data_IF_217869258827
#
_entry.id   IF_217869258827
#
_cell.length_a   1.000
_cell.length_b   1.000
_cell.length_c   1.000
_cell.angle_alpha   90.00
_cell.angle_beta   90.00
_cell.angle_gamma   90.00
#
_symmetry.space_group_name_H-M   'P 1'
#
loop_
_entity.id
_entity.type
_entity.pdbx_description
1 polymer ?
#
# COMPACT_ATOMS: atom_id res chain seq x y z
N UNK A 1 37.77 -12.15 -9.08
CA UNK A 1 35.99 -13.37 -8.38
C UNK A 1 35.33 -12.16 -9.36
N UNK A 2 34.53 -11.87 -10.03
CA UNK A 2 33.08 -11.36 -10.32
C UNK A 2 32.33 -11.37 -9.21
N UNK A 3 31.96 -10.37 -8.13
CA UNK A 3 30.98 -10.61 -7.28
C UNK A 3 29.94 -10.65 -7.94
N UNK A 4 28.85 -11.84 -7.34
CA UNK A 4 27.59 -10.93 -8.28
C UNK A 4 26.60 -9.88 -7.80
N UNK A 5 26.40 -9.64 -8.78
CA UNK A 5 25.71 -8.15 -9.07
C UNK A 5 24.64 -7.98 -7.63
N UNK A 6 24.97 -7.05 -6.86
CA UNK A 6 23.85 -6.51 -5.63
C UNK A 6 22.68 -6.40 -6.01
N UNK A 7 21.61 -6.54 -5.72
CA UNK A 7 20.43 -6.66 -6.32
C UNK A 7 19.93 -5.58 -5.33
N UNK A 8 19.09 -4.52 -5.67
CA UNK A 8 18.35 -3.28 -4.85
C UNK A 8 16.67 -3.53 -5.30
N UNK A 9 15.96 -3.27 -4.15
CA UNK A 9 14.88 -3.00 -4.11
C UNK A 9 13.74 -2.23 -4.32
N UNK A 10 12.64 -1.38 -4.79
CA UNK A 10 12.39 -0.19 -5.49
C UNK A 10 12.70 0.88 -4.80
N UNK A 11 12.13 0.48 -3.41
CA UNK A 11 12.41 1.42 -2.04
C UNK A 11 14.19 2.02 -2.47
N UNK A 12 14.86 1.36 -1.96
CA UNK A 12 16.43 1.55 -1.92
C UNK A 12 16.79 2.23 -3.73
N UNK A 13 15.83 1.69 -4.66
CA UNK A 13 16.16 2.44 -6.14
C UNK A 13 15.67 3.59 -5.83
N UNK A 14 14.53 4.36 -5.45
CA UNK A 14 14.04 5.13 -5.50
C UNK A 14 14.59 6.49 -4.29
N UNK A 15 15.01 5.95 -3.11
CA UNK A 15 16.19 6.74 -2.86
C UNK A 15 17.22 6.98 -3.07
N UNK A 16 18.33 5.95 -3.82
CA UNK A 16 18.95 6.21 -4.94
C UNK A 16 18.87 7.55 -5.66
N UNK A 17 17.99 7.38 -6.26
CA UNK A 17 18.07 8.35 -7.74
C UNK A 17 17.24 9.79 -7.05
N UNK A 18 16.37 9.63 -6.00
CA UNK A 18 15.62 10.90 -5.99
C UNK A 18 14.75 10.78 -6.95
N UNK A 19 13.47 9.46 -6.57
CA UNK A 19 12.35 9.56 -7.20
C UNK A 19 11.49 8.43 -6.82
N UNK A 20 10.22 8.30 -7.08
CA UNK A 20 9.06 7.85 -6.69
C UNK A 20 9.36 6.85 -7.16
N UNK A 21 7.93 5.73 -6.85
CA UNK A 21 8.21 4.02 -7.24
C UNK A 21 7.22 4.60 -8.70
N UNK A 22 6.48 5.42 -9.18
CA UNK A 22 5.79 5.54 -10.41
C UNK A 22 6.89 6.30 -11.53
N UNK A 23 7.93 6.57 -11.06
CA UNK A 23 9.55 7.14 -12.17
C UNK A 23 10.22 5.64 -12.29
N UNK A 24 10.09 4.84 -11.16
CA UNK A 24 11.03 3.34 -11.24
C UNK A 24 10.46 2.74 -12.55
N UNK A 25 8.79 2.69 -12.09
CA UNK A 25 8.47 2.04 -13.78
C UNK A 25 8.59 2.77 -14.96
N UNK A 26 8.63 4.18 -15.09
CA UNK A 26 9.23 4.95 -16.14
C UNK A 26 10.14 4.46 -16.68
N UNK A 27 11.26 4.53 -15.62
CA UNK A 27 12.60 4.41 -16.31
C UNK A 27 12.87 2.76 -17.07
N UNK A 28 12.08 1.72 -16.38
CA UNK A 28 12.13 0.27 -16.49
C UNK A 28 11.03 0.25 -18.11
N UNK A 29 9.85 1.07 -18.34
CA UNK A 29 9.21 1.14 -19.04
C UNK A 29 10.20 1.51 -20.72
N UNK A 30 10.98 2.93 -20.01
CA UNK A 30 11.99 3.35 -21.10
C UNK A 30 13.49 2.77 -21.34
N UNK A 31 13.54 1.53 -20.96
CA UNK A 31 14.64 0.75 -21.09
C UNK A 31 15.71 1.15 -20.16
N UNK A 32 15.63 2.85 -19.63
CA UNK A 32 17.17 2.79 -18.97
C UNK A 32 17.41 1.96 -17.47
N UNK A 33 16.53 1.22 -16.87
CA UNK A 33 16.62 0.72 -15.74
C UNK A 33 15.82 -1.32 -16.12
N UNK A 34 16.85 -2.07 -15.58
CA UNK A 34 16.39 -3.09 -16.51
C UNK A 34 15.57 -4.17 -14.96
N UNK A 35 14.89 -5.11 -14.66
CA UNK A 35 14.76 -5.74 -13.53
C UNK A 35 15.19 -7.03 -13.67
N UNK A 36 16.45 -7.24 -13.24
CA UNK A 36 17.10 -8.30 -12.99
C UNK A 36 16.42 -9.60 -11.89
N UNK A 37 15.95 -9.49 -11.61
CA UNK A 37 14.99 -10.38 -10.60
C UNK A 37 13.88 -9.96 -9.98
N UNK A 38 12.89 -10.96 -9.48
CA UNK A 38 11.71 -10.84 -8.67
C UNK A 38 11.60 -11.41 -7.65
N UNK A 39 11.40 -11.10 -6.36
CA UNK A 39 10.45 -11.93 -5.18
C UNK A 39 9.29 -11.59 -5.59
N UNK A 40 8.59 -13.00 -5.15
CA UNK A 40 7.32 -13.44 -4.78
C UNK A 40 6.76 -13.42 -3.72
N UNK A 41 6.01 -12.21 -3.51
CA UNK A 41 5.19 -12.28 -2.42
C UNK A 41 3.89 -12.65 -2.24
N UNK A 42 3.00 -13.23 -1.34
CA UNK A 42 1.26 -13.60 -0.89
C UNK A 42 0.83 -12.73 -2.21
N UNK A 43 1.20 -11.54 -2.09
CA UNK A 43 -0.39 -10.44 -2.87
C UNK A 43 0.83 -9.91 -3.66
N UNK A 44 1.83 -10.25 -4.36
CA UNK A 44 2.37 -9.56 -5.52
C UNK A 44 4.03 -9.77 -5.77
N UNK A 45 4.40 -9.23 -6.83
CA UNK A 45 5.86 -9.36 -7.42
C UNK A 45 6.56 -8.07 -6.58
N UNK A 46 7.94 -8.29 -6.52
CA UNK A 46 8.69 -7.34 -5.53
C UNK A 46 10.13 -7.42 -7.28
N UNK A 47 10.28 -6.20 -8.16
CA UNK A 47 11.13 -6.12 -9.05
C UNK A 47 12.32 -5.97 -8.17
N UNK A 48 13.19 -6.31 -8.60
CA UNK A 48 15.02 -6.55 -8.25
C UNK A 48 15.72 -5.57 -9.44
N UNK A 49 16.87 -4.67 -8.72
CA UNK A 49 17.33 -3.93 -10.08
C UNK A 49 19.21 -4.45 -9.92
N UNK A 50 19.59 -3.94 -10.68
CA UNK A 50 21.51 -4.11 -10.46
C UNK A 50 21.39 -2.47 -9.52
N UNK A 51 22.33 -2.73 -8.69
CA UNK A 51 22.60 -1.61 -8.11
C UNK A 51 23.86 -0.75 -8.90
N UNK A 52 24.72 -1.27 -9.69
CA UNK A 52 25.18 -0.92 -10.68
C UNK A 52 24.80 -0.13 -11.88
N UNK A 53 23.60 -0.75 -12.24
CA UNK A 53 22.88 0.08 -13.29
C UNK A 53 22.14 1.65 -12.81
N UNK A 54 21.61 0.94 -11.55
CA UNK A 54 21.27 2.64 -10.43
C UNK A 54 22.64 3.15 -10.39
N UNK A 55 23.73 3.09 -10.00
CA UNK A 55 24.47 4.23 -10.00
C UNK A 55 24.65 5.19 -11.30
N UNK A 56 25.17 4.24 -12.25
CA UNK A 56 25.29 4.58 -13.74
C UNK A 56 24.35 5.19 -14.09
N UNK A 57 23.31 5.48 -13.37
CA UNK A 57 21.70 6.34 -13.94
C UNK A 57 21.95 7.93 -12.89
N UNK A 58 22.38 7.53 -11.63
CA UNK A 58 22.40 8.91 -11.47
C UNK A 58 23.06 10.40 -11.94
N UNK A 59 24.28 10.18 -12.28
CA UNK A 59 24.40 11.53 -13.20
C UNK A 59 23.14 11.34 -14.42
N UNK A 60 23.04 10.79 -14.37
CA UNK A 60 22.09 10.62 -15.89
C UNK A 60 20.51 11.15 -15.95
N UNK A 61 20.04 11.10 -14.32
CA UNK A 61 18.91 11.56 -13.98
C UNK A 61 18.27 13.03 -14.32
N UNK A 62 19.16 13.79 -14.42
CA UNK A 62 19.00 15.41 -14.53
C UNK A 62 18.56 15.27 -16.03
N UNK A 63 18.81 14.70 -16.98
CA UNK A 63 19.19 14.57 -18.08
C UNK A 63 17.43 13.73 -18.38
N UNK A 64 17.31 12.70 -17.60
CA UNK A 64 16.28 11.71 -18.30
C UNK A 64 15.13 12.60 -17.35
N UNK A 65 15.11 13.27 -16.51
CA UNK A 65 13.76 14.26 -15.86
C UNK A 65 13.62 15.07 -16.62
N UNK A 66 14.21 16.26 -17.44
CA UNK A 66 14.05 17.06 -18.53
C UNK A 66 13.76 16.73 -19.29
N UNK A 67 13.88 15.05 -20.14
CA UNK A 67 13.27 14.66 -21.35
C UNK A 67 11.83 14.03 -20.92
N UNK A 68 11.88 14.00 -19.79
CA UNK A 68 10.25 13.52 -19.14
C UNK A 68 9.36 14.19 -19.29
N UNK A 69 9.78 15.63 -18.47
CA UNK A 69 9.37 16.73 -18.41
C UNK A 69 8.77 17.70 -20.19
N UNK A 70 9.97 17.56 -21.48
CA UNK A 70 9.55 17.49 -21.92
C UNK A 70 8.65 16.76 -23.25
N UNK A 71 8.50 15.70 -23.03
CA UNK A 71 7.67 14.97 -23.63
C UNK A 71 6.22 14.87 -22.75
N UNK A 72 6.04 15.03 -21.43
CA UNK A 72 4.77 15.84 -20.79
C UNK A 72 4.01 16.96 -21.27
N UNK A 73 4.84 17.70 -21.55
CA UNK A 73 4.55 19.26 -21.52
C UNK A 73 4.16 19.75 -23.42
N UNK A 74 4.85 18.44 -24.03
CA UNK A 74 4.50 18.38 -25.57
C UNK A 74 3.45 17.33 -25.97
N UNK A 75 2.59 16.56 -24.49
CA UNK A 75 1.24 15.46 -24.63
C UNK A 75 0.30 16.48 -24.17
N UNK A 76 0.90 17.72 -22.49
CA UNK A 76 -0.61 17.82 -21.72
C UNK A 76 -0.57 19.03 -21.92
N UNK A 77 0.31 19.78 -22.37
CA UNK A 77 0.61 21.24 -22.68
C UNK A 77 1.45 21.43 -21.64
N UNK A 78 2.41 22.70 -21.98
CA UNK A 78 2.86 23.11 -20.95
C UNK A 78 2.72 24.39 -19.93
N UNK A 79 1.63 25.67 -19.94
CA UNK A 79 0.75 25.82 -19.33
C UNK A 79 0.42 25.07 -18.37
N UNK A 80 -0.19 24.08 -18.42
CA UNK A 80 -1.29 23.38 -17.80
C UNK A 80 -0.22 22.79 -17.04
N UNK A 81 0.67 21.59 -17.14
CA UNK A 81 1.56 21.06 -16.65
C UNK A 81 2.93 21.93 -15.61
N UNK A 82 3.34 23.13 -16.00
CA UNK A 82 3.40 24.45 -14.85
C UNK A 82 2.67 25.09 -13.64
N UNK A 83 1.33 24.60 -14.08
CA UNK A 83 0.39 24.88 -13.10
C UNK A 83 0.60 23.74 -12.16
N UNK A 84 0.30 22.48 -12.59
CA UNK A 84 0.53 20.80 -12.03
C UNK A 84 1.60 21.31 -11.36
N UNK A 85 2.92 21.59 -11.62
CA UNK A 85 4.29 21.67 -10.39
C UNK A 85 4.21 22.22 -10.06
N UNK A 86 3.23 23.36 -9.65
CA UNK A 86 3.49 24.79 -9.02
C UNK A 86 2.60 24.03 -7.66
N UNK A 87 1.65 23.35 -8.39
CA UNK A 87 0.61 22.88 -7.28
C UNK A 87 1.24 21.56 -6.09
N UNK A 88 1.83 20.71 -7.12
CA UNK A 88 2.69 19.44 -6.69
C UNK A 88 3.80 20.33 -5.63
N UNK A 89 4.61 21.18 -5.76
CA UNK A 89 5.32 21.93 -5.02
C UNK A 89 4.83 22.26 -3.52
N UNK A 90 3.19 23.40 -3.60
CA UNK A 90 2.82 23.66 -2.24
C UNK A 90 2.42 22.35 -1.66
N UNK A 91 1.84 20.88 -2.27
CA UNK A 91 1.26 19.97 -1.80
C UNK A 91 2.38 19.33 -0.93
N UNK A 92 3.44 19.49 -1.53
CA UNK A 92 4.65 18.93 -1.16
C UNK A 92 5.31 19.45 0.06
N UNK A 93 5.25 20.90 0.09
CA UNK A 93 6.08 21.37 1.61
C UNK A 93 4.59 21.48 2.51
N UNK A 94 2.84 21.31 2.13
CA UNK A 94 2.38 21.35 3.07
C UNK A 94 2.00 19.56 3.62
N UNK A 95 2.39 18.84 2.83
CA UNK A 95 2.61 17.42 3.69
C UNK A 95 3.63 17.33 4.40
N UNK A 96 4.73 17.71 3.96
CA UNK A 96 6.16 17.72 5.09
C UNK A 96 5.96 18.67 6.07
N UNK A 97 5.19 19.81 5.98
CA UNK A 97 4.96 20.23 7.19
C UNK A 97 3.99 19.87 8.58
N UNK A 98 2.67 18.86 7.55
CA UNK A 98 1.66 17.95 8.54
C UNK A 98 2.42 16.44 9.09
N UNK A 99 3.43 15.98 8.49
CA UNK A 99 4.24 14.80 8.64
C UNK A 99 5.01 15.52 10.33
N UNK A 100 5.53 16.85 9.77
CA UNK A 100 6.24 17.51 11.47
C UNK A 100 5.43 17.82 12.52
N UNK A 101 4.51 17.96 11.94
CA UNK A 101 3.73 18.82 13.22
C UNK A 101 3.08 17.57 13.78
N UNK A 102 2.68 16.17 12.74
CA UNK A 102 2.36 15.48 13.21
C UNK A 102 3.07 14.46 14.62
N UNK A 103 4.63 14.33 14.45
CA UNK A 103 5.30 13.74 14.71
C UNK A 103 6.12 14.09 16.53
N UNK A 104 5.37 15.98 15.88
CA UNK A 104 5.91 16.57 17.18
C UNK A 104 4.55 16.37 18.30
N UNK A 105 3.40 16.68 17.77
CA UNK A 105 2.19 16.61 18.58
C UNK A 105 2.14 15.22 18.91
N UNK A 106 2.77 13.96 18.52
CA UNK A 106 2.80 12.77 19.21
C UNK A 106 4.29 12.39 20.34
N UNK A 107 4.83 12.84 19.72
CA UNK A 107 6.30 12.76 20.53
C UNK A 107 6.14 13.14 22.10
N UNK A 108 4.48 13.53 22.63
CA UNK A 108 4.61 14.06 24.09
C UNK A 108 3.82 12.76 24.76
N UNK A 109 3.21 12.37 23.47
CA UNK A 109 2.66 11.00 24.60
C UNK A 109 3.17 9.54 25.41
N UNK A 110 2.38 8.83 25.73
CA UNK A 110 2.88 7.81 26.24
C UNK A 110 3.52 6.51 25.42
N UNK A 111 4.41 6.38 25.48
CA UNK A 111 5.41 5.54 24.57
C UNK A 111 4.54 4.23 23.95
N UNK A 112 3.59 3.46 24.36
CA UNK A 112 2.60 2.69 23.87
C UNK A 112 1.54 3.26 22.44
N UNK A 113 1.52 4.21 23.23
CA UNK A 113 0.55 5.17 22.35
C UNK A 113 1.19 5.68 21.27
N UNK A 114 2.42 6.25 21.08
CA UNK A 114 3.16 7.08 20.46
C UNK A 114 3.57 6.02 19.43
N UNK A 115 3.86 4.79 19.80
CA UNK A 115 4.74 3.91 18.65
C UNK A 115 3.72 2.99 18.22
N UNK A 116 2.58 3.25 18.72
CA UNK A 116 1.26 2.62 17.90
C UNK A 116 0.78 3.58 16.89
N UNK A 117 0.76 4.98 17.06
CA UNK A 117 0.31 5.97 16.03
C UNK A 117 1.43 6.20 14.96
N UNK A 118 2.57 6.34 15.24
CA UNK A 118 4.05 6.39 14.33
C UNK A 118 3.39 4.72 13.59
N UNK A 119 3.37 3.69 13.62
CA UNK A 119 3.09 2.84 13.24
C UNK A 119 2.10 2.66 12.42
N UNK A 120 0.90 3.72 12.56
CA UNK A 120 -0.21 3.58 12.06
C UNK A 120 -0.24 4.23 10.65
N UNK A 121 0.95 5.59 10.94
CA UNK A 121 0.83 6.94 10.23
C UNK A 121 1.65 6.22 9.15
N UNK A 122 2.74 5.57 9.25
CA UNK A 122 3.36 5.03 8.56
C UNK A 122 2.75 3.74 8.00
N UNK A 123 1.66 2.81 8.38
CA UNK A 123 1.29 1.82 8.01
C UNK A 123 0.08 2.21 6.47
N UNK A 124 -0.81 3.67 6.77
CA UNK A 124 -1.57 4.51 6.05
C UNK A 124 -0.53 4.90 4.73
N UNK A 125 0.51 5.41 5.18
CA UNK A 125 1.21 5.89 3.63
C UNK A 125 1.60 4.18 3.27
N UNK A 126 1.83 3.27 3.65
CA UNK A 126 2.32 1.93 3.06
C UNK A 126 0.96 1.56 1.84
N UNK A 127 -0.33 1.69 2.80
CA UNK A 127 -1.53 1.53 1.95
C UNK A 127 -1.75 2.03 0.97
N UNK A 128 -1.29 3.38 0.65
CA UNK A 128 -1.81 4.64 -0.54
C UNK A 128 0.10 3.84 -1.81
N UNK A 129 0.94 3.23 -1.15
CA UNK A 129 2.34 3.08 -1.93
C UNK A 129 1.60 1.19 -2.93
N UNK A 130 0.81 1.15 -1.79
CA UNK A 130 0.87 -0.64 -2.08
C UNK A 130 -0.55 -0.58 -3.78
N UNK A 131 -1.97 0.54 -3.14
CA UNK A 131 -2.59 0.90 -4.45
C UNK A 131 -1.94 0.94 -5.72
N UNK A 132 -0.42 2.21 -5.19
CA UNK A 132 -0.12 2.40 -6.46
C UNK A 132 0.88 1.64 -7.57
N UNK A 133 0.48 0.24 -7.43
CA UNK A 133 1.04 -0.92 -7.91
C UNK A 133 2.13 -1.47 -7.69
N UNK A 134 1.94 -1.56 -6.20
CA UNK A 134 3.28 -2.10 -5.45
C UNK A 134 2.59 -3.03 -4.39
N UNK A 135 1.61 -3.90 -5.02
CA UNK A 135 0.57 -4.92 -4.13
C UNK A 135 1.72 -6.30 -3.21
N UNK A 136 3.11 -6.23 -3.10
CA UNK A 136 3.85 -7.18 -2.24
C UNK A 136 3.88 -6.21 -1.02
N UNK A 137 3.43 -4.72 -0.85
CA UNK A 137 3.54 -4.14 0.31
C UNK A 137 2.06 -4.65 1.13
N UNK A 138 1.01 -5.38 0.86
CA UNK A 138 0.43 -5.86 1.71
C UNK A 138 0.70 -6.97 2.73
N UNK A 139 1.60 -7.71 2.48
CA UNK A 139 2.41 -8.76 2.99
C UNK A 139 3.00 -8.10 4.20
N UNK A 140 3.27 -6.88 4.13
CA UNK A 140 4.28 -6.14 5.38
C UNK A 140 2.99 -5.72 5.97
N UNK A 141 1.93 -4.89 5.25
CA UNK A 141 0.95 -4.23 6.01
C UNK A 141 -0.09 -5.29 6.66
N UNK A 142 0.07 -6.94 6.29
CA UNK A 142 -0.41 -8.18 7.29
C UNK A 142 0.56 -8.51 8.80
N UNK A 143 1.76 -8.26 8.07
CA UNK A 143 2.63 -8.62 9.53
C UNK A 143 2.24 -7.12 10.37
N UNK A 144 2.18 -6.24 9.95
CA UNK A 144 1.70 -4.75 11.00
C UNK A 144 0.23 -5.39 11.71
N UNK A 145 -0.49 -5.44 11.14
CA UNK A 145 -1.85 -5.45 11.76
C UNK A 145 -1.62 -6.93 12.46
N UNK A 146 -1.42 -8.18 12.07
CA UNK A 146 -1.59 -9.06 13.00
C UNK A 146 -0.61 -8.81 14.51
N UNK A 147 0.85 -8.29 14.37
CA UNK A 147 0.89 -7.50 15.04
C UNK A 147 0.05 -6.67 16.08
N UNK A 148 -0.22 -5.21 15.80
CA UNK A 148 -1.34 -4.58 16.42
C UNK A 148 -2.51 -5.94 17.33
N UNK A 149 -2.75 -7.07 16.96
CA UNK A 149 -3.53 -7.99 17.18
C UNK A 149 -3.25 -8.70 18.33
N UNK A 150 -1.75 -9.08 18.57
CA UNK A 150 -1.61 -9.91 19.64
C UNK A 150 -0.84 -8.83 20.43
N UNK A 151 -0.37 -7.77 20.29
CA UNK A 151 -0.02 -6.84 21.80
C UNK A 151 -1.28 -6.02 21.77
N UNK A 152 -2.03 -5.51 21.26
CA UNK A 152 -2.85 -4.56 21.75
C UNK A 152 -4.24 -4.85 21.21
N UNK A 153 -4.97 -6.11 21.49
CA UNK A 153 -6.31 -5.93 21.20
C UNK A 153 -6.53 -6.84 22.53
N UNK A 154 -7.53 -6.12 23.06
CA UNK A 154 -8.29 -5.90 24.70
C UNK A 154 -7.26 -5.91 25.75
N UNK A 155 -5.90 -5.09 25.46
CA UNK A 155 -5.01 -4.70 26.55
C UNK A 155 -5.20 -3.47 27.08
N UNK A 156 -5.08 -2.27 25.72
CA UNK A 156 -5.10 -1.10 26.34
C UNK A 156 -6.36 -0.11 25.39
N UNK A 157 -7.29 -0.22 25.55
CA UNK A 157 -8.39 -0.02 24.56
C UNK A 157 -8.19 0.93 23.41
N UNK A 158 -6.91 1.09 22.81
CA UNK A 158 -6.44 1.51 21.98
C UNK A 158 -6.35 0.74 20.28
N UNK A 159 -7.39 -0.12 20.48
CA UNK A 159 -7.51 -0.89 19.31
C UNK A 159 -8.56 -1.70 19.47
N UNK A 160 -9.52 -1.43 18.23
CA UNK A 160 -11.02 -2.08 18.48
C UNK A 160 -10.76 -3.03 17.05
N UNK A 161 -11.35 -4.11 16.68
CA UNK A 161 -11.61 -4.98 16.01
C UNK A 161 -13.21 -5.25 15.75
N UNK A 162 -13.72 -5.13 14.32
CA UNK A 162 -14.85 -5.13 14.12
C UNK A 162 -14.98 -6.07 12.86
N UNK A 163 -15.76 -7.56 13.16
CA UNK A 163 -16.07 -8.37 11.58
C UNK A 163 -17.23 -7.24 10.90
N UNK A 164 -17.05 -7.01 9.87
CA UNK A 164 -17.61 -6.34 8.80
C UNK A 164 -17.97 -7.67 7.52
N UNK A 165 -19.67 -8.41 7.85
CA UNK A 165 -20.25 -8.74 7.33
C UNK A 165 -20.27 -8.52 5.21
N UNK A 166 -19.60 -9.08 4.45
CA UNK A 166 -19.60 -8.50 3.21
C UNK A 166 -20.03 -9.58 2.34
N UNK A 167 -21.07 -9.46 0.96
CA UNK A 167 -21.59 -10.19 0.11
C UNK A 167 -20.86 -11.13 -0.06
N UNK A 168 -21.39 -12.38 -0.68
CA UNK A 168 -20.40 -13.40 -1.51
C UNK A 168 -20.17 -12.63 -2.70
N UNK A 169 -18.96 -13.31 -3.36
CA UNK A 169 -19.04 -12.52 -4.54
C UNK A 169 -19.46 -14.26 -5.58
N UNK A 170 -20.40 -13.69 -6.80
CA UNK A 170 -20.52 -14.88 -7.68
C UNK A 170 -20.26 -14.66 -9.24
N UNK A 171 -19.92 -15.56 -9.63
CA UNK A 171 -19.41 -15.67 -11.23
C UNK A 171 -20.20 -16.49 -11.93
N UNK A 172 -21.10 -15.95 -13.14
CA UNK A 172 -21.85 -15.90 -13.12
C UNK A 172 -21.21 -17.26 -14.40
N UNK A 173 -21.88 -18.74 -14.56
CA UNK A 173 -21.48 -19.17 -15.71
C UNK A 173 -22.12 -18.99 -17.46
N UNK A 174 -21.23 -19.15 -18.25
CA UNK A 174 -21.56 -18.79 -19.68
C UNK A 174 -23.21 -18.73 -20.12
N UNK A 175 -24.21 -19.48 -19.53
CA UNK A 175 -25.69 -19.52 -19.48
C UNK A 175 -26.27 -17.99 -18.97
N UNK A 176 -26.00 -17.89 -17.77
CA UNK A 176 -26.26 -17.27 -16.77
C UNK A 176 -25.99 -15.58 -17.44
N UNK A 177 -24.64 -15.57 -17.93
CA UNK A 177 -24.71 -14.46 -18.52
C UNK A 177 -25.04 -14.25 -19.61
N UNK A 178 -25.15 -14.85 -20.99
CA UNK A 178 -26.34 -14.75 -22.07
C UNK A 178 -27.88 -14.81 -20.98
N UNK A 179 -28.24 -15.14 -19.95
CA UNK A 179 -29.74 -14.68 -20.01
C UNK A 179 -29.89 -13.18 -18.80
N UNK A 180 -28.71 -12.65 -18.31
CA UNK A 180 -28.63 -11.84 -17.71
C UNK A 180 -28.20 -10.42 -18.68
N UNK A 181 -27.90 -10.48 -20.23
CA UNK A 181 -27.68 -10.19 -21.19
C UNK A 181 -28.94 -9.80 -22.02
N UNK A 182 -30.13 -11.01 -21.81
CA UNK A 182 -31.00 -11.14 -23.06
C UNK A 182 -31.75 -10.43 -22.36
N UNK A 183 -31.80 -9.88 -20.80
CA UNK A 183 -32.69 -10.05 -19.99
C UNK A 183 -32.65 -8.23 -19.83
N UNK A 184 -31.57 -7.43 -20.38
CA UNK A 184 -30.90 -6.10 -20.20
C UNK A 184 -30.68 -5.75 -18.88
N UNK A 185 -30.00 -6.58 -17.97
CA UNK A 185 -29.41 -6.94 -16.14
C UNK A 185 -27.84 -6.59 -16.45
N UNK A 186 -27.62 -6.16 -15.42
CA UNK A 186 -26.17 -6.16 -15.07
C UNK A 186 -26.02 -7.97 -14.41
N UNK A 187 -24.74 -8.20 -14.53
CA UNK A 187 -24.55 -9.47 -13.45
C UNK A 187 -24.80 -9.45 -12.19
N UNK A 188 -24.62 -8.09 -11.73
CA UNK A 188 -25.36 -8.12 -10.12
C UNK A 188 -26.66 -8.13 -9.96
N UNK A 189 -27.25 -7.32 -10.80
CA UNK A 189 -28.76 -7.56 -10.74
C UNK A 189 -29.52 -8.49 -11.03
N UNK A 190 -28.80 -8.82 -12.09
CA UNK A 190 -29.03 -10.53 -12.49
C UNK A 190 -29.26 -11.41 -11.20
N UNK A 191 -27.95 -11.34 -10.59
CA UNK A 191 -27.65 -12.82 -9.70
C UNK A 191 -28.68 -12.18 -8.15
N UNK A 192 -29.02 -10.78 -8.25
CA UNK A 192 -30.17 -10.01 -7.09
C UNK A 192 -31.05 -11.34 -7.41
N UNK A 193 -31.61 -10.68 -8.31
CA UNK A 193 -33.11 -11.49 -8.74
C UNK A 193 -33.05 -12.85 -9.00
N UNK A 194 -32.27 -13.72 -9.47
CA UNK A 194 -31.98 -15.04 -9.38
C UNK A 194 -30.96 -16.16 -8.90
N UNK A 195 -30.36 -15.10 -7.61
CA UNK A 195 -29.19 -16.15 -6.91
C UNK A 195 -28.51 -17.18 -8.05
N UNK A 196 -28.65 -16.99 -9.28
CA UNK A 196 -27.31 -17.43 -10.25
C UNK A 196 -28.09 -19.33 -10.45
N UNK A 197 -27.49 -19.83 -10.56
CA UNK A 197 -27.65 -21.40 -11.31
C UNK A 197 -26.87 -22.10 -10.32
N UNK A 198 -26.49 -23.45 -10.01
CA UNK A 198 -25.67 -24.63 -9.88
C UNK A 198 -24.53 -24.53 -10.55
N UNK A 199 -24.04 -23.69 -11.61
CA UNK A 199 -23.00 -23.76 -12.05
C UNK A 199 -22.45 -22.79 -12.37
N UNK A 200 -23.48 -21.56 -11.42
CA UNK A 200 -22.61 -20.44 -11.22
C UNK A 200 -21.03 -20.76 -10.34
N UNK A 201 -20.13 -20.23 -9.92
CA UNK A 201 -19.08 -20.14 -8.65
C UNK A 201 -19.81 -19.48 -7.74
N UNK A 202 -19.49 -19.50 -6.36
CA UNK A 202 -20.08 -19.16 -4.99
C UNK A 202 -18.56 -18.95 -4.59
N UNK A 203 -18.02 -17.60 -4.44
CA UNK A 203 -17.20 -17.49 -3.20
C UNK A 203 -18.08 -16.91 -2.01
N UNK A 204 -17.85 -17.65 -0.87
CA UNK A 204 -18.07 -17.49 0.29
C UNK A 204 -17.60 -16.45 0.83
N UNK A 205 -17.95 -15.18 1.52
CA UNK A 205 -17.36 -14.15 2.28
C UNK A 205 -16.56 -13.22 1.59
N UNK A 206 -16.53 -13.75 0.32
CA UNK A 206 -15.93 -12.75 -0.19
C UNK A 206 -15.22 -11.31 -0.19
N UNK A 207 -16.41 -10.52 -0.17
CA UNK A 207 -16.28 -9.59 0.50
C UNK A 207 -16.28 -8.45 1.95
N UNK A 208 -16.72 -9.84 2.50
CA UNK A 208 -16.04 -9.87 3.92
C UNK A 208 -14.46 -9.12 4.60
N UNK A 209 -14.40 -8.23 5.31
CA UNK A 209 -13.47 -7.82 5.89
C UNK A 209 -13.60 -7.48 7.61
N UNK A 210 -12.10 -7.62 8.10
CA UNK A 210 -11.77 -7.30 9.54
C UNK A 210 -11.59 -5.71 9.68
N UNK A 211 -12.25 -4.57 10.43
CA UNK A 211 -11.95 -3.48 10.18
C UNK A 211 -10.89 -3.42 11.97
N UNK A 212 -9.89 -2.87 11.90
CA UNK A 212 -9.18 -2.47 12.54
C UNK A 212 -9.27 -0.98 12.78
N UNK A 213 -10.03 -0.55 14.16
CA UNK A 213 -9.47 0.93 14.87
C UNK A 213 -8.93 0.98 15.62
N UNK A 214 -7.75 2.55 15.08
CA UNK A 214 -6.59 2.44 16.15
C UNK A 214 -7.73 3.94 16.85
N UNK A 215 -7.78 4.44 18.10
CA UNK A 215 -8.37 5.90 18.57
C UNK A 215 -7.01 6.39 19.42
N UNK A 216 -6.92 7.39 19.41
CA UNK A 216 -6.15 7.50 20.82
C UNK A 216 -6.20 9.63 20.65
N UNK A 217 -7.07 9.65 21.78
CA UNK A 217 -7.17 11.78 21.65
C UNK A 217 -8.28 11.53 20.14
N UNK A 218 -7.23 13.06 19.71
CA UNK A 218 -8.26 13.05 17.94
C UNK A 218 -7.67 12.67 16.87
N UNK A 219 -6.78 11.11 17.02
CA UNK A 219 -6.28 10.68 16.28
C UNK A 219 -7.28 9.31 16.22
N UNK A 220 -7.85 8.86 14.85
CA UNK A 220 -8.29 7.64 14.10
C UNK A 220 -7.67 7.11 12.76
N UNK A 221 -7.08 5.99 13.03
CA UNK A 221 -6.72 5.72 12.13
C UNK A 221 -7.63 3.88 11.46
N UNK A 222 -8.29 3.39 10.50
CA UNK A 222 -8.59 3.03 9.95
C UNK A 222 -8.56 1.74 8.70
N UNK A 223 -8.20 0.47 9.09
CA UNK A 223 -7.66 -0.17 8.47
C UNK A 223 -8.69 -1.29 8.16
N UNK A 224 -8.72 -2.55 6.79
CA UNK A 224 -9.30 -3.36 6.38
C UNK A 224 -8.38 -4.17 6.23
N UNK A 225 -8.42 -5.42 6.60
CA UNK A 225 -7.97 -7.01 5.59
C UNK A 225 -9.32 -7.77 5.69
N UNK A 226 -8.86 -8.64 4.41
CA UNK A 226 -10.09 -9.29 4.00
C UNK A 226 -10.28 -10.57 5.11
N UNK A 227 -11.42 -10.76 5.35
CA UNK A 227 -11.39 -12.33 6.26
C UNK A 227 -11.08 -13.30 6.32
N UNK A 228 -10.93 -13.64 5.02
CA UNK A 228 -10.23 -14.72 4.63
C UNK A 228 -7.98 -15.11 5.09
N UNK A 229 -8.05 -13.87 5.11
CA UNK A 229 -6.79 -13.73 5.73
C UNK A 229 -6.80 -13.38 7.25
N UNK A 230 -7.64 -12.33 7.66
CA UNK A 230 -7.18 -12.42 9.03
C UNK A 230 -7.69 -13.21 10.27
N UNK A 231 -8.69 -14.16 9.67
CA UNK A 231 -9.81 -14.52 10.54
C UNK A 231 -8.81 -15.64 11.31
N UNK A 232 -7.93 -16.18 10.91
CA UNK A 232 -7.04 -16.54 11.35
C UNK A 232 -5.67 -16.54 12.54
N UNK A 233 -6.23 -14.36 12.48
CA UNK A 233 -5.46 -14.14 13.63
C UNK A 233 -5.97 -14.14 15.08
N UNK A 234 -6.64 -14.34 14.74
CA UNK A 234 -8.20 -14.45 16.12
C UNK A 234 -8.35 -15.54 16.97
N UNK A 235 -8.69 -15.66 17.89
CA UNK A 235 -8.60 -16.93 19.09
C UNK A 235 -10.54 -17.18 18.16
N UNK A 236 -10.81 -18.52 18.06
CA UNK A 236 -11.83 -19.14 17.55
C UNK A 236 -13.10 -19.02 18.78
N UNK A 237 -12.60 -18.98 20.30
CA UNK A 237 -13.82 -18.20 21.53
C UNK A 237 -13.71 -16.61 21.90
N UNK A 238 -12.81 -15.79 20.54
CA UNK A 238 -12.92 -14.90 21.07
C UNK A 238 -12.81 -14.04 19.84
N UNK A 239 -13.86 -14.18 18.85
CA UNK A 239 -13.88 -13.60 17.22
C UNK A 239 -14.31 -11.98 17.45
N UNK A 240 -14.07 -11.38 17.20
CA UNK A 240 -14.13 -9.91 17.16
C UNK A 240 -15.84 -9.53 16.82
N UNK A 241 -16.10 -8.74 17.05
CA UNK A 241 -17.49 -8.72 17.15
C UNK A 241 -18.20 -7.67 15.92
N UNK A 242 -19.28 -8.48 15.33
CA UNK A 242 -20.24 -7.90 14.09
C UNK A 242 -20.51 -6.69 14.15
N UNK A 243 -19.87 -5.86 12.94
CA UNK A 243 -20.31 -4.20 13.12
C UNK A 243 -21.76 -4.29 11.97
N UNK A 244 -22.75 -3.76 12.41
CA UNK A 244 -23.69 -3.62 11.03
C UNK A 244 -23.23 -2.52 10.31
N UNK A 245 -23.20 -2.50 8.91
CA UNK A 245 -23.17 -1.68 8.12
C UNK A 245 -23.52 -1.55 6.56
N UNK A 246 -24.12 -0.46 6.11
CA UNK A 246 -24.93 -0.79 5.47
C UNK A 246 -24.79 -1.64 3.98
N UNK A 247 -25.23 -2.32 3.60
CA UNK A 247 -25.22 -3.12 2.37
C UNK A 247 -24.47 -2.43 1.42
N UNK A 248 -23.45 -2.59 0.95
CA UNK A 248 -22.81 -1.61 -0.30
C UNK A 248 -22.31 -2.58 -1.34
N UNK A 249 -22.59 -2.56 -2.57
CA UNK A 249 -22.39 -3.41 -3.72
C UNK A 249 -20.73 -2.91 -4.15
N UNK A 250 -19.85 -3.87 -4.78
CA UNK A 250 -19.05 -3.59 -5.12
C UNK A 250 -17.42 -4.18 -4.39
N UNK A 251 -16.45 -3.91 -4.99
CA UNK A 251 -15.36 -3.98 -4.71
C UNK A 251 -15.03 -2.95 -3.48
N UNK A 252 -14.91 -3.23 -2.57
CA UNK A 252 -14.71 -1.91 -1.15
C UNK A 252 -12.98 -1.18 -1.95
N UNK A 253 -13.36 0.29 -2.64
CA UNK A 253 -12.16 0.39 -3.12
C UNK A 253 -11.66 1.49 -1.97
N UNK A 254 -11.30 0.99 -0.49
CA UNK A 254 -11.39 1.88 0.45
C UNK A 254 -9.83 2.69 0.44
N UNK A 255 -9.82 3.93 0.08
CA UNK A 255 -8.28 4.95 0.29
C UNK A 255 -8.33 5.20 -1.34
N UNK A 256 -7.35 6.09 -1.55
CA UNK A 256 -6.52 6.20 -2.52
C UNK A 256 -4.85 5.93 -2.99
N UNK A 257 -4.56 5.58 -3.93
CA UNK A 257 -2.97 5.52 -4.35
C UNK A 257 -2.23 6.66 -3.89
N UNK A 258 -1.24 6.48 -3.74
CA UNK A 258 -0.43 7.75 -3.66
C UNK A 258 0.31 8.21 -4.01
N UNK A 259 0.15 9.90 -4.20
CA UNK A 259 0.90 11.01 -5.42
C UNK A 259 2.10 11.32 -5.38
N UNK A 260 2.50 12.01 -6.46
CA UNK A 260 3.88 12.26 -6.53
C UNK A 260 4.34 13.31 -5.18
N UNK A 261 3.60 14.45 -4.73
CA UNK A 261 4.13 15.14 -4.01
C UNK A 261 3.73 14.59 -2.47
N UNK A 262 2.68 13.39 -1.87
CA UNK A 262 3.29 12.61 -0.80
C UNK A 262 4.00 11.73 -0.80
N UNK A 263 4.17 10.90 -1.89
CA UNK A 263 5.55 9.83 -2.18
C UNK A 263 6.84 11.27 -1.91
N UNK A 264 7.26 11.87 -2.09
CA UNK A 264 8.49 12.96 -1.48
C UNK A 264 8.08 13.01 -0.43
N UNK A 265 7.73 13.65 0.12
CA UNK A 265 7.16 13.93 1.72
C UNK A 265 7.54 12.84 2.95
N UNK A 266 6.67 11.63 2.53
CA UNK A 266 6.96 10.20 2.82
C UNK A 266 7.29 9.49 1.95
N UNK A 267 8.57 8.94 2.06
CA UNK A 267 9.46 8.11 1.61
C UNK A 267 9.54 6.65 1.89
N UNK A 268 8.89 5.88 0.68
CA UNK A 268 8.59 4.40 0.59
C UNK A 268 9.88 3.70 1.10
N UNK A 269 11.00 3.99 1.14
CA UNK A 269 12.56 3.76 2.13
C UNK A 269 12.10 3.69 3.55
N UNK A 270 11.45 5.24 4.32
CA UNK A 270 11.14 5.49 5.14
C UNK A 270 10.05 4.35 5.98
N UNK A 271 8.82 4.51 5.35
CA UNK A 271 8.28 3.79 5.64
C UNK A 271 8.07 2.30 5.56
N UNK A 272 8.83 1.42 4.89
CA UNK A 272 9.05 -0.48 4.69
C UNK A 272 9.79 -0.13 6.56
N UNK A 273 11.25 0.46 6.45
CA UNK A 273 12.03 1.14 7.26
C UNK A 273 11.14 1.14 8.58
N UNK A 274 10.44 2.24 8.82
CA UNK A 274 9.93 2.24 10.23
C UNK A 274 8.77 1.12 10.65
N UNK A 275 8.13 0.45 10.00
CA UNK A 275 7.04 -0.42 10.19
C UNK A 275 7.96 -1.86 10.41
N UNK A 276 8.86 -2.18 9.87
CA UNK A 276 10.16 -2.96 10.03
C UNK A 276 10.88 -3.10 11.39
N UNK A 277 11.00 -1.45 11.85
CA UNK A 277 11.54 -1.19 13.10
C UNK A 277 10.65 -1.46 14.51
N UNK A 278 9.34 -0.86 14.37
CA UNK A 278 8.15 -1.23 14.67
C UNK A 278 7.90 -3.29 14.63
N UNK A 279 7.93 -3.83 13.77
CA UNK A 279 8.01 -5.40 14.09
C UNK A 279 9.03 -5.55 14.56
N UNK A 280 10.36 -5.24 14.46
CA UNK A 280 11.51 -5.51 15.17
C UNK A 280 11.38 -5.59 17.08
N UNK A 281 10.61 -5.17 16.92
CA UNK A 281 10.83 -4.54 18.41
C UNK A 281 9.46 -5.48 19.30
N UNK A 282 8.96 -6.40 18.10
CA UNK A 282 8.51 -7.78 18.90
C UNK A 282 9.11 -9.11 18.18
N UNK A 283 10.35 -8.40 17.93
CA UNK A 283 11.08 -10.51 17.56
C UNK A 283 10.48 -10.50 16.06
N UNK A 284 10.25 -9.60 15.39
CA UNK A 284 9.53 -10.30 13.89
C UNK A 284 10.79 -9.45 13.18
N UNK A 285 11.07 -10.51 12.22
CA UNK A 285 12.42 -10.35 11.59
C UNK A 285 11.96 -9.68 9.78
N UNK A 286 12.78 -8.70 9.71
CA UNK A 286 12.69 -7.64 8.25
C UNK A 286 12.16 -8.71 7.53
N UNK A 287 10.72 -7.93 6.83
CA UNK A 287 10.15 -9.14 5.33
C UNK A 287 11.10 -8.50 3.86
N UNK A 288 11.62 -7.30 4.05
CA UNK A 288 12.37 -6.52 3.01
C UNK A 288 13.47 -6.14 3.23
N UNK A 289 14.68 -6.10 2.65
CA UNK A 289 15.85 -5.91 2.93
C UNK A 289 15.92 -4.32 2.73
N UNK A 290 16.11 -3.23 3.59
CA UNK A 290 16.13 -1.82 3.68
C UNK A 290 17.49 -1.39 3.93
N UNK A 291 18.23 -2.35 4.36
CA UNK A 291 19.90 -1.38 4.56
C UNK A 291 20.34 -0.94 3.47
N UNK A 292 20.63 0.49 3.63
CA UNK A 292 21.57 1.15 3.29
C UNK A 292 23.17 0.55 2.25
N UNK A 293 23.20 0.51 1.34
CA UNK A 293 24.60 0.09 0.68
C UNK A 293 25.82 1.52 1.69
N UNK A 294 26.30 1.49 2.43
CA UNK A 294 27.32 2.23 2.90
C UNK A 294 27.86 3.52 1.64
N UNK A 295 27.40 4.29 1.33
CA UNK A 295 27.53 5.08 0.54
C UNK A 295 28.47 5.79 1.88
N UNK A 296 30.18 5.20 1.43
CA UNK A 296 30.82 5.75 1.52
C UNK A 296 31.35 6.95 0.98
N UNK A 297 30.60 8.33 1.53
CA UNK A 297 30.89 9.65 1.25
C UNK A 297 32.60 9.72 1.46
N UNK A 298 33.26 9.91 0.00
CA UNK A 298 34.76 10.91 0.10
C UNK A 298 34.34 11.11 -1.13
#
# INVERSE_FOLDING_TARGET
MLQSPKLLNPAQVCNALDITPGNVKRLTMGGYLEVKGQLQFKNGLMNLFNSEQVEILIPKMPRIKQSWERSDNNRYGANRLASTRQQEHKSFQYMMKLKENYFNEIEHFPTTEKELLEACFYLYHLNHYAKAGNPYLYDLKELVLRSFVRSHLNKNNLLKVHFIEGDNKMLLCPNCKAKAEDRNLSYVEYLEKTGGCPACAREYKYYSLYEFIIAYRDYLFCFHTPYKTAKRWFDRTHLPPHKNSPRREGAYAFGRAIYNAEARAVELLEVVQKLQDFLAAYGIKPLIETKRLNAARV
#
